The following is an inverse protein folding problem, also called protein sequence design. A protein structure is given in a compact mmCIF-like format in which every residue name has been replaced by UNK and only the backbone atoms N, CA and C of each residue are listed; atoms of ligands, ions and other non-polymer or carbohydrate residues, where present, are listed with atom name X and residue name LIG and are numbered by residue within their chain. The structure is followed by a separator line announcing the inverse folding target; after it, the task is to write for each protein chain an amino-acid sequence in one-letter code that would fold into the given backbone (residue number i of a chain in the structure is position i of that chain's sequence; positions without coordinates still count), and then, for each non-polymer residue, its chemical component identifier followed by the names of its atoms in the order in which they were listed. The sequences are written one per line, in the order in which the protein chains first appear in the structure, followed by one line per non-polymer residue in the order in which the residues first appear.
data_IF_978502115754
#
_entry.id   IF_978502115754
#
_cell.length_a   1.000
_cell.length_b   1.000
_cell.length_c   1.000
_cell.angle_alpha   90.00
_cell.angle_beta   90.00
_cell.angle_gamma   90.00
#
_symmetry.space_group_name_H-M   'P 1'
#
loop_
_entity.id
_entity.type
_entity.pdbx_description
1 polymer ?
#
# COMPACT_ATOMS: atom_id res chain seq x y z
N UNK A 1 9.39 21.90 9.67
CA UNK A 1 10.56 20.65 9.05
C UNK A 1 9.45 20.30 7.61
N UNK A 2 9.66 20.90 6.29
CA UNK A 2 8.34 20.03 5.05
C UNK A 2 9.02 19.15 5.07
N UNK A 3 8.80 17.81 5.03
CA UNK A 3 8.81 16.80 4.76
C UNK A 3 8.92 17.64 2.75
N UNK A 4 10.38 17.28 2.48
CA UNK A 4 10.50 17.46 1.37
C UNK A 4 9.90 16.39 0.33
N UNK A 5 8.39 16.33 -0.23
CA UNK A 5 7.90 15.47 -0.82
C UNK A 5 8.23 15.26 -1.90
N UNK A 6 8.92 14.12 -2.37
CA UNK A 6 9.27 14.01 -3.98
C UNK A 6 8.37 14.34 -5.18
N UNK A 7 9.15 15.31 -5.07
CA UNK A 7 8.54 16.23 -6.76
C UNK A 7 8.91 15.61 -8.17
N UNK A 8 8.08 15.19 -8.88
CA UNK A 8 8.74 14.75 -10.23
C UNK A 8 7.87 15.61 -11.72
N UNK A 9 8.74 15.97 -12.42
CA UNK A 9 8.49 16.67 -13.49
C UNK A 9 7.30 15.73 -14.33
N UNK A 10 6.24 16.46 -15.22
CA UNK A 10 5.38 16.01 -15.72
C UNK A 10 6.67 16.02 -17.56
N UNK A 11 6.77 14.28 -18.51
CA UNK A 11 7.06 14.26 -19.45
C UNK A 11 5.56 14.28 -20.52
N UNK A 12 6.16 15.07 -21.82
CA UNK A 12 5.30 14.91 -22.58
C UNK A 12 5.70 13.09 -23.48
N UNK A 13 3.63 12.49 -23.76
CA UNK A 13 3.76 11.09 -24.36
C UNK A 13 4.93 11.00 -25.64
N UNK A 14 5.40 11.99 -26.36
CA UNK A 14 5.62 12.16 -27.40
C UNK A 14 7.64 11.39 -27.47
N UNK A 15 8.10 11.90 -26.08
CA UNK A 15 9.49 11.82 -25.47
C UNK A 15 9.48 9.99 -25.33
N UNK A 16 8.25 9.22 -24.99
CA UNK A 16 8.52 7.95 -24.83
C UNK A 16 8.10 7.39 -25.83
N UNK A 17 7.16 7.50 -26.69
CA UNK A 17 7.07 6.84 -27.70
C UNK A 17 8.22 6.46 -28.90
N UNK A 18 8.99 7.61 -28.57
CA UNK A 18 10.46 7.41 -29.35
C UNK A 18 11.53 6.42 -28.90
N UNK A 19 11.55 5.91 -27.21
CA UNK A 19 12.46 5.18 -27.15
C UNK A 19 11.76 4.04 -27.10
N UNK A 20 10.70 3.74 -26.35
CA UNK A 20 9.73 2.28 -25.84
C UNK A 20 9.07 1.28 -27.13
N UNK A 21 8.86 2.26 -28.13
CA UNK A 21 8.14 1.56 -29.63
C UNK A 21 6.89 1.38 -29.54
N UNK A 22 6.39 0.55 -30.12
CA UNK A 22 4.94 -0.50 -29.93
C UNK A 22 4.83 -0.97 -28.48
N UNK A 23 5.40 -1.11 -27.67
CA UNK A 23 4.88 -1.68 -26.40
C UNK A 23 4.38 -0.59 -25.91
N UNK A 24 4.38 0.99 -26.47
CA UNK A 24 3.29 2.14 -26.13
C UNK A 24 2.12 2.33 -25.96
N UNK A 25 1.83 1.66 -27.58
CA UNK A 25 0.27 1.72 -27.78
C UNK A 25 -0.91 1.44 -27.17
N UNK A 26 -0.68 2.64 -26.41
CA UNK A 26 -2.62 2.83 -25.69
C UNK A 26 -2.46 2.10 -24.40
N UNK A 27 -1.73 2.27 -23.62
CA UNK A 27 -2.33 1.88 -22.28
C UNK A 27 -3.22 2.65 -21.73
N UNK A 28 -4.61 1.99 -21.72
CA UNK A 28 -5.53 3.03 -21.69
C UNK A 28 -6.12 4.00 -20.41
N UNK A 29 -6.16 5.00 -19.72
CA UNK A 29 -6.32 5.60 -19.01
C UNK A 29 -5.04 6.18 -18.30
N UNK A 30 -4.00 5.99 -19.02
CA UNK A 30 -3.13 6.86 -18.29
C UNK A 30 -3.07 8.42 -18.68
N UNK A 31 -3.24 9.27 -17.99
CA UNK A 31 -3.11 10.99 -18.34
C UNK A 31 -1.85 11.74 -18.13
N UNK A 32 -0.41 11.06 -17.57
CA UNK A 32 0.20 11.75 -17.11
C UNK A 32 1.17 10.27 -17.26
N UNK A 33 2.33 11.25 -17.71
CA UNK A 33 3.75 10.07 -16.86
C UNK A 33 5.08 11.18 -16.34
N UNK A 34 5.21 10.79 -15.68
CA UNK A 34 6.32 11.25 -14.72
C UNK A 34 7.84 11.01 -15.37
N UNK A 35 8.92 11.75 -15.02
CA UNK A 35 10.24 11.62 -14.92
C UNK A 35 11.13 10.82 -15.51
N UNK A 36 10.41 9.89 -13.79
CA UNK A 36 11.18 8.74 -13.15
C UNK A 36 10.69 7.34 -13.65
N UNK A 37 9.56 7.69 -14.84
CA UNK A 37 8.89 6.63 -15.90
C UNK A 37 7.38 6.23 -15.28
N UNK A 38 6.93 6.83 -13.83
CA UNK A 38 6.14 6.56 -12.90
C UNK A 38 4.95 7.00 -13.66
N UNK A 39 3.53 5.72 -14.40
CA UNK A 39 2.91 6.44 -14.95
C UNK A 39 1.33 7.04 -13.98
N UNK A 40 0.84 7.81 -14.26
CA UNK A 40 -0.18 8.38 -13.48
C UNK A 40 -2.20 7.76 -14.03
N UNK A 41 -2.70 7.76 -13.41
CA UNK A 41 -4.37 7.24 -13.60
C UNK A 41 -4.93 8.50 -12.87
N UNK A 42 -6.07 8.89 -13.05
CA UNK A 42 -7.06 9.93 -12.37
C UNK A 42 -7.94 8.88 -11.25
N UNK A 43 -8.03 9.55 -10.39
CA UNK A 43 -8.44 9.23 -9.29
C UNK A 43 -10.31 9.62 -9.22
N UNK A 44 -11.49 8.73 -9.53
CA UNK A 44 -12.84 9.46 -9.22
C UNK A 44 -12.93 9.53 -8.43
N UNK A 45 -12.66 8.49 -7.04
CA UNK A 45 -13.35 8.89 -5.57
C UNK A 45 -12.47 9.97 -4.92
N UNK A 46 -11.18 10.76 -5.34
CA UNK A 46 -11.00 12.09 -5.33
C UNK A 46 -10.29 12.42 -5.97
N UNK A 47 -11.09 13.60 -7.09
CA UNK A 47 -10.54 14.68 -7.87
C UNK A 47 -9.63 15.32 -7.59
N UNK A 48 -8.28 15.71 -8.17
CA UNK A 48 -7.51 15.80 -7.94
C UNK A 48 -6.03 14.99 -7.44
N UNK A 49 -6.62 13.86 -7.22
CA UNK A 49 -5.33 12.39 -6.79
C UNK A 49 -5.02 11.88 -7.53
N UNK A 50 -3.66 11.41 -7.87
CA UNK A 50 -3.61 10.42 -8.89
C UNK A 50 -2.91 9.28 -8.67
N UNK A 51 -3.81 7.97 -9.35
CA UNK A 51 -2.58 7.10 -8.92
C UNK A 51 -1.77 6.75 -9.74
N UNK A 52 -0.80 5.50 -9.33
CA UNK A 52 0.66 5.20 -10.22
C UNK A 52 0.12 3.65 -10.25
N UNK A 53 0.44 3.63 -11.40
CA UNK A 53 0.57 1.86 -11.94
C UNK A 53 1.47 1.12 -10.48
N UNK A 54 0.80 -0.18 -10.95
CA UNK A 54 1.88 -1.44 -10.14
C UNK A 54 3.11 -1.38 -10.92
N UNK A 55 3.56 -0.83 -11.69
CA UNK A 55 5.23 -0.72 -12.76
C UNK A 55 5.25 0.19 -13.59
N UNK A 56 6.07 0.69 -13.73
CA UNK A 56 6.77 2.05 -14.43
C UNK A 56 7.03 1.84 -15.69
N UNK A 57 6.97 2.58 -16.71
CA UNK A 57 7.16 2.72 -18.29
C UNK A 57 7.88 1.72 -18.82
N UNK A 58 9.12 1.19 -18.38
CA UNK A 58 9.79 0.33 -18.58
C UNK A 58 9.15 -0.93 -18.02
N UNK A 59 8.22 -1.43 -17.91
CA UNK A 59 7.50 -2.57 -17.10
C UNK A 59 8.08 -2.70 -15.93
N UNK A 60 9.01 -2.36 -15.23
CA UNK A 60 9.56 -2.54 -13.94
C UNK A 60 8.43 -2.77 -12.38
N UNK A 61 7.79 -3.47 -11.73
CA UNK A 61 6.70 -3.35 -10.96
C UNK A 61 7.13 -2.48 -10.00
N UNK A 62 6.02 -1.57 -8.94
CA UNK A 62 6.56 -0.44 -8.42
C UNK A 62 5.02 -0.50 -7.82
N UNK A 63 5.33 0.07 -6.37
CA UNK A 63 4.02 -0.85 -5.88
C UNK A 63 3.01 1.15 -5.74
N UNK A 64 1.76 0.93 -5.94
CA UNK A 64 1.10 2.01 -6.10
C UNK A 64 1.19 3.00 -5.03
N UNK A 65 1.20 4.57 -5.74
CA UNK A 65 1.71 5.46 -5.11
C UNK A 65 0.57 6.49 -5.16
N UNK A 66 0.45 7.72 -4.59
CA UNK A 66 -0.71 8.90 -4.68
C UNK A 66 0.16 9.91 -4.91
N UNK A 67 -0.37 10.82 -6.16
CA UNK A 67 0.01 11.79 -6.52
C UNK A 67 -0.78 13.27 -6.46
N UNK A 68 -0.59 14.30 -5.93
CA UNK A 68 -1.07 15.53 -6.32
C UNK A 68 -0.28 16.35 -7.67
N UNK A 69 -0.99 17.15 -8.32
CA UNK A 69 -0.69 17.75 -9.72
C UNK A 69 -0.28 19.01 -8.84
N UNK A 70 0.86 19.58 -9.20
CA UNK A 70 1.28 21.01 -9.14
C UNK A 70 1.77 21.77 -10.20
N UNK A 71 0.99 23.19 -10.30
CA UNK A 71 1.14 24.10 -11.41
C UNK A 71 2.11 25.03 -10.87
N UNK A 72 2.16 25.79 -12.20
CA UNK A 72 3.22 26.73 -12.24
C UNK A 72 2.43 27.76 -12.83
N UNK A 73 2.23 28.98 -12.20
CA UNK A 73 1.72 30.11 -12.81
C UNK A 73 -0.32 30.17 -12.78
N UNK A 74 -0.65 30.39 -14.07
CA UNK A 74 -1.97 30.17 -14.45
C UNK A 74 -2.23 29.11 -15.14
N UNK A 75 -1.30 27.90 -15.05
CA UNK A 75 -1.13 27.05 -16.25
C UNK A 75 -2.23 25.78 -15.78
N UNK A 76 -3.78 25.73 -16.84
CA UNK A 76 -4.78 24.94 -16.44
C UNK A 76 -3.96 23.27 -16.82
N UNK A 77 -2.57 22.80 -16.82
CA UNK A 77 -2.10 21.63 -16.92
C UNK A 77 -1.11 21.66 -15.72
N UNK A 78 -0.70 20.88 -15.20
CA UNK A 78 0.23 20.36 -13.59
C UNK A 78 1.89 20.49 -14.76
N UNK A 79 2.81 21.14 -14.40
CA UNK A 79 4.38 20.95 -14.50
C UNK A 79 4.74 19.52 -13.68
N UNK A 80 4.15 19.35 -13.19
CA UNK A 80 4.84 18.44 -11.93
C UNK A 80 3.48 17.80 -11.21
N UNK A 81 4.05 16.69 -10.38
CA UNK A 81 3.36 15.85 -9.26
C UNK A 81 4.06 15.96 -8.05
N UNK A 82 3.60 16.01 -7.30
CA UNK A 82 4.11 15.75 -5.45
C UNK A 82 3.24 14.21 -4.96
N UNK A 83 4.24 12.96 -4.77
CA UNK A 83 4.07 12.22 -3.80
C UNK A 83 3.63 12.23 -2.81
N UNK A 84 2.72 12.15 -2.54
CA UNK A 84 1.90 12.33 -1.37
C UNK A 84 1.87 10.83 0.09
N UNK A 85 1.63 9.76 -0.16
CA UNK A 85 2.35 8.59 -0.05
C UNK A 85 1.84 7.11 -0.46
N UNK A 86 1.60 6.15 -0.02
CA UNK A 86 1.04 4.59 -0.76
C UNK A 86 -0.42 5.33 -0.89
N UNK A 87 -1.10 4.42 -2.12
CA UNK A 87 -2.27 4.06 -1.75
C UNK A 87 -2.94 3.04 -1.04
N UNK A 88 -2.41 2.24 -0.73
CA UNK A 88 -3.10 1.45 0.69
C UNK A 88 -3.26 2.12 1.83
N UNK A 89 -2.91 3.28 2.28
CA UNK A 89 -3.19 4.02 3.51
C UNK A 89 -4.24 5.48 3.02
N UNK A 90 -4.73 5.39 1.85
CA UNK A 90 -5.86 6.21 1.61
C UNK A 90 -6.90 6.19 1.73
N UNK A 91 -7.81 7.34 1.91
CA UNK A 91 -9.24 7.15 2.75
C UNK A 91 -9.79 8.18 1.96
N UNK A 92 -10.63 7.98 1.06
CA UNK A 92 -11.30 9.18 0.34
C UNK A 92 -12.27 9.76 1.35
N UNK A 93 -13.00 11.32 0.89
CA UNK A 93 -14.13 12.15 1.73
C UNK A 93 -15.49 11.21 0.89
N UNK A 94 -16.60 11.30 1.88
CA UNK A 94 -17.47 10.65 1.30
C UNK A 94 -18.70 11.56 1.74
N UNK A 95 -18.33 12.75 2.88
CA UNK A 95 -19.05 13.89 3.55
C UNK A 95 -18.18 14.88 3.74
N UNK A 96 -18.53 15.91 4.08
CA UNK A 96 -18.17 17.28 4.59
C UNK A 96 -18.40 17.74 5.57
N UNK A 97 -18.95 17.04 6.58
CA UNK A 97 -20.33 17.16 7.61
C UNK A 97 -19.98 15.96 8.63
N UNK A 98 -20.04 16.01 9.88
CA UNK A 98 -20.12 14.67 10.79
C UNK A 98 -21.70 15.10 11.64
N UNK A 99 -22.31 13.50 11.50
CA UNK A 99 -23.31 13.81 12.50
C UNK A 99 -23.50 13.33 13.85
N UNK A 100 -23.72 14.81 14.69
CA UNK A 100 -23.22 14.11 16.20
C UNK A 100 -24.57 14.52 16.78
N UNK A 101 -24.87 13.60 18.10
CA UNK A 101 -26.04 13.78 18.90
C UNK A 101 -27.18 12.73 18.67
N UNK A 102 -27.80 11.96 19.72
CA UNK A 102 -28.87 10.91 19.77
C UNK A 102 -29.88 11.88 18.18
N UNK A 103 -30.13 11.07 17.28
CA UNK A 103 -31.52 11.41 16.94
C UNK A 103 -32.50 11.61 17.82
N UNK A 104 -33.22 13.15 17.53
CA UNK A 104 -34.78 12.96 18.13
C UNK A 104 -34.42 14.22 19.37
N UNK A 105 -32.75 14.23 19.84
CA UNK A 105 -32.49 14.84 21.38
C UNK A 105 -31.86 15.77 21.22
N UNK A 106 -30.56 15.35 20.24
CA UNK A 106 -29.65 16.70 20.35
C UNK A 106 -28.69 16.43 18.93
N UNK A 107 -29.29 16.06 18.23
CA UNK A 107 -28.70 15.81 16.72
C UNK A 107 -28.31 16.63 15.95
N UNK A 108 -27.04 17.32 15.67
CA UNK A 108 -26.22 18.17 15.26
C UNK A 108 -25.27 17.97 13.81
N UNK A 109 -24.74 19.10 12.90
CA UNK A 109 -23.57 18.78 11.93
C UNK A 109 -22.34 19.86 12.34
N UNK A 110 -21.19 18.60 12.91
CA UNK A 110 -20.56 19.34 13.11
C UNK A 110 -19.14 19.49 11.87
N UNK A 111 -18.15 20.42 11.90
CA UNK A 111 -17.53 21.13 11.08
C UNK A 111 -16.44 19.09 11.18
N UNK A 112 -16.17 18.58 9.97
CA UNK A 112 -15.24 17.14 10.02
C UNK A 112 -15.38 16.72 8.77
N UNK A 113 -15.15 15.46 8.49
CA UNK A 113 -15.04 14.52 7.25
C UNK A 113 -15.60 13.13 7.54
N UNK A 114 -16.22 12.81 6.62
CA UNK A 114 -16.71 11.09 7.03
C UNK A 114 -15.79 10.65 5.80
N UNK A 115 -14.97 9.37 6.29
CA UNK A 115 -14.47 8.69 4.93
C UNK A 115 -15.12 7.58 4.83
N UNK A 116 -14.68 7.09 3.74
CA UNK A 116 -15.13 5.65 2.69
C UNK A 116 -14.73 4.27 3.32
N UNK A 117 -13.96 4.15 4.27
CA UNK A 117 -14.13 3.51 5.36
C UNK A 117 -15.06 3.37 6.51
N UNK A 118 -16.13 4.74 6.73
CA UNK A 118 -17.10 4.60 7.41
C UNK A 118 -16.39 5.68 9.04
N UNK A 119 -15.27 5.65 8.86
CA UNK A 119 -14.53 6.48 10.24
C UNK A 119 -14.84 8.43 10.26
N UNK A 120 -14.75 8.79 11.01
CA UNK A 120 -15.37 10.44 11.02
C UNK A 120 -14.04 11.52 11.55
N UNK A 121 -13.62 12.06 11.04
CA UNK A 121 -12.67 12.97 11.88
C UNK A 121 -13.13 14.62 11.51
N UNK A 122 -13.14 14.76 13.14
CA UNK A 122 -13.63 16.21 14.00
C UNK A 122 -12.70 17.35 13.64
N UNK A 123 -13.16 18.61 12.93
CA UNK A 123 -12.00 19.63 13.15
C UNK A 123 -11.48 20.08 14.62
N UNK A 124 -12.66 19.87 15.41
CA UNK A 124 -12.12 20.05 17.00
C UNK A 124 -11.05 18.80 17.34
N UNK A 125 -10.66 17.68 16.36
CA UNK A 125 -9.78 16.43 17.08
C UNK A 125 -8.45 16.64 16.06
N UNK A 126 -8.36 17.86 15.88
CA UNK A 126 -7.21 18.11 14.83
C UNK A 126 -6.17 18.41 15.80
N UNK A 127 -5.17 17.42 15.67
CA UNK A 127 -3.92 18.15 16.39
C UNK A 127 -3.09 19.61 15.94
N UNK A 128 -2.29 19.92 16.88
CA UNK A 128 -1.72 21.23 16.43
C UNK A 128 -0.19 21.01 15.10
N UNK A 129 -0.02 19.52 14.33
CA UNK A 129 0.68 19.47 13.31
C UNK A 129 -0.62 19.15 12.16
N UNK A 130 -2.02 19.62 12.57
CA UNK A 130 -2.80 19.36 11.54
C UNK A 130 -3.47 18.63 10.93
N UNK A 131 -3.20 17.01 11.53
CA UNK A 131 -3.51 15.65 11.49
C UNK A 131 -4.52 15.29 12.54
N UNK A 132 -5.65 14.68 11.84
CA UNK A 132 -7.08 14.55 12.24
C UNK A 132 -6.97 13.08 13.43
N UNK A 133 -7.63 13.01 14.71
CA UNK A 133 -7.68 11.47 15.40
C UNK A 133 -9.11 11.19 14.93
N UNK A 134 -8.99 9.87 14.18
CA UNK A 134 -10.50 9.32 13.43
C UNK A 134 -10.85 9.00 14.71
N UNK A 135 -12.23 8.91 14.92
CA UNK A 135 -13.15 8.30 15.79
C UNK A 135 -14.85 7.58 14.63
N UNK A 136 -14.98 6.58 15.46
CA UNK A 136 -15.88 5.68 14.79
C UNK A 136 -17.83 6.43 15.40
N UNK A 137 -18.46 7.04 14.09
CA UNK A 137 -19.19 7.57 14.51
C UNK A 137 -20.64 6.51 14.56
N UNK A 138 -20.66 6.09 16.07
CA UNK A 138 -21.96 5.21 16.42
C UNK A 138 -23.35 5.52 17.48
N UNK A 139 -24.41 5.98 16.72
CA UNK A 139 -25.76 6.55 17.30
C UNK A 139 -24.93 7.80 17.72
N UNK A 140 -24.59 8.45 16.48
CA UNK A 140 -24.50 10.33 16.87
C UNK A 140 -23.16 10.57 18.73
N UNK A 141 -22.47 9.62 18.64
CA UNK A 141 -21.32 9.48 19.66
C UNK A 141 -20.57 9.04 18.56
N UNK A 142 -18.90 10.20 19.33
CA UNK A 142 -17.90 10.12 18.78
C UNK A 142 -17.04 9.23 19.59
N UNK A 143 -16.88 7.94 19.07
CA UNK A 143 -15.62 6.93 19.53
C UNK A 143 -14.10 6.63 19.04
N UNK A 144 -12.84 7.49 19.82
CA UNK A 144 -11.66 7.52 19.54
C UNK A 144 -11.62 6.56 18.95
N UNK A 145 -10.55 6.31 17.96
CA UNK A 145 -10.06 4.70 16.99
C UNK A 145 -8.52 4.48 18.01
N UNK A 146 -7.93 5.58 17.91
CA UNK A 146 -6.50 5.89 18.06
C UNK A 146 -5.59 5.97 16.62
N UNK A 147 -6.68 6.25 15.50
CA UNK A 147 -6.01 5.74 14.35
C UNK A 147 -6.07 7.84 13.77
N UNK A 148 -4.75 7.95 13.15
CA UNK A 148 -4.54 9.37 12.98
C UNK A 148 -4.50 9.50 11.51
N UNK A 149 -5.10 10.81 10.73
CA UNK A 149 -5.16 10.77 9.10
C UNK A 149 -4.51 12.14 8.90
N UNK A 150 -3.20 12.48 8.31
CA UNK A 150 -2.36 13.29 7.38
C UNK A 150 -4.18 14.11 6.49
N UNK A 151 -4.41 15.15 6.20
CA UNK A 151 -4.49 15.41 5.16
C UNK A 151 -4.18 15.43 3.83
N UNK A 152 -4.41 15.19 3.02
CA UNK A 152 -3.93 15.24 1.67
C UNK A 152 -4.54 16.72 0.83
N UNK A 153 -3.89 17.88 0.49
CA UNK A 153 -4.16 18.93 0.31
C UNK A 153 -3.98 19.37 -1.53
N UNK A 154 -4.83 20.05 -1.70
CA UNK A 154 -4.24 21.16 -3.00
C UNK A 154 -3.25 22.64 -2.73
N UNK A 155 -2.40 22.63 -3.50
CA UNK A 155 -1.78 23.93 -2.94
C UNK A 155 -2.31 25.05 -2.28
N UNK A 156 -3.79 25.67 -2.85
CA UNK A 156 -4.15 26.49 -1.86
C UNK A 156 -4.60 25.97 -0.88
N UNK A 157 -4.64 24.62 -0.08
CA UNK A 157 -5.22 24.26 0.97
C UNK A 157 -6.27 23.54 0.73
N UNK A 158 -7.09 23.13 0.34
CA UNK A 158 -8.12 22.60 0.60
C UNK A 158 -7.99 21.02 0.59
N UNK A 159 -8.72 20.64 1.48
CA UNK A 159 -8.57 18.95 1.66
C UNK A 159 -9.58 18.20 0.57
N UNK A 160 -8.46 16.93 -0.10
CA UNK A 160 -8.96 16.57 -0.92
C UNK A 160 -9.59 14.84 -0.79
N UNK A 161 -8.59 14.93 0.54
CA UNK A 161 -8.66 13.11 0.76
C UNK A 161 -7.62 13.21 2.25
N UNK A 162 -7.53 12.24 2.80
CA UNK A 162 -7.06 11.76 3.80
C UNK A 162 -5.66 10.19 3.33
N UNK A 163 -4.75 10.03 4.27
CA UNK A 163 -3.13 9.21 4.14
C UNK A 163 -3.48 8.46 5.75
N UNK A 164 -4.94 7.31 6.09
CA UNK A 164 -3.93 7.14 7.18
C UNK A 164 -2.04 6.64 7.70
N UNK A 165 -2.11 7.51 8.88
CA UNK A 165 -0.54 7.75 10.00
C UNK A 165 -0.67 6.29 10.16
N UNK A 166 -0.22 5.32 9.95
CA UNK A 166 -0.05 4.06 10.73
C UNK A 166 0.75 4.48 12.29
N UNK A 167 -0.01 3.91 13.74
CA UNK A 167 0.90 4.61 14.75
C UNK A 167 1.69 3.44 14.82
N UNK A 168 2.58 4.56 15.70
CA UNK A 168 4.10 2.94 15.79
C UNK A 168 3.79 2.20 16.76
N UNK A 169 3.19 2.02 17.35
CA UNK A 169 2.81 0.74 17.89
C UNK A 169 2.64 -0.32 16.98
N UNK A 170 2.47 0.00 16.00
CA UNK A 170 2.32 -1.82 14.76
C UNK A 170 3.48 -1.97 13.99
N UNK A 171 4.36 -0.66 14.06
CA UNK A 171 5.96 -1.18 13.71
C UNK A 171 6.90 -1.40 14.51
N UNK A 172 6.61 -1.71 15.78
CA UNK A 172 7.19 -2.10 16.71
C UNK A 172 6.89 -3.90 16.60
N UNK A 173 5.42 -3.70 16.57
CA UNK A 173 4.92 -4.98 16.46
C UNK A 173 5.76 -6.08 15.38
N UNK A 174 5.88 -5.53 14.52
CA UNK A 174 6.03 -6.05 13.24
C UNK A 174 7.88 -6.48 13.15
N UNK A 175 8.36 -5.45 13.88
CA UNK A 175 9.74 -5.69 13.57
C UNK A 175 10.15 -6.70 15.22
N UNK A 176 9.39 -6.41 16.12
CA UNK A 176 9.63 -7.73 16.95
C UNK A 176 8.98 -8.70 16.85
N UNK A 177 7.96 -8.91 15.81
CA UNK A 177 7.58 -10.59 15.21
C UNK A 177 8.61 -10.80 14.28
N UNK A 178 9.49 -10.04 13.70
CA UNK A 178 10.44 -10.32 12.85
C UNK A 178 11.68 -10.42 13.68
N UNK A 179 12.30 -10.11 14.45
CA UNK A 179 12.78 -10.43 15.56
C UNK A 179 13.07 -11.32 16.77
N UNK A 180 11.66 -11.69 16.83
CA UNK A 180 11.44 -12.85 17.65
C UNK A 180 11.86 -14.19 16.91
N UNK A 181 11.27 -14.19 15.44
CA UNK A 181 11.73 -14.87 14.73
C UNK A 181 13.08 -15.36 14.17
N UNK A 182 14.32 -14.43 14.38
CA UNK A 182 15.04 -14.50 14.04
C UNK A 182 15.97 -15.46 15.70
N UNK A 183 15.36 -14.48 16.79
CA UNK A 183 16.30 -14.61 18.02
C UNK A 183 15.78 -16.37 18.56
N UNK A 184 14.59 -16.90 18.12
CA UNK A 184 14.48 -18.31 18.73
C UNK A 184 15.08 -19.30 17.83
N UNK A 185 15.48 -19.14 16.63
CA UNK A 185 16.36 -19.38 16.13
C UNK A 185 17.57 -20.18 16.79
N UNK A 186 18.14 -19.05 18.04
CA UNK A 186 19.57 -19.39 18.28
C UNK A 186 19.62 -19.69 19.54
N UNK A 187 18.42 -19.74 20.40
CA UNK A 187 18.43 -20.37 21.63
C UNK A 187 18.17 -21.12 22.26
N UNK A 188 18.12 -22.25 21.46
CA UNK A 188 17.13 -23.47 22.28
C UNK A 188 18.56 -24.90 21.42
N UNK A 189 19.81 -25.11 22.08
CA UNK A 189 20.30 -26.34 22.18
C UNK A 189 18.96 -27.47 23.21
N UNK A 190 18.28 -27.75 21.81
CA UNK A 190 17.29 -28.87 22.76
C UNK A 190 17.70 -30.10 22.01
N UNK A 191 18.53 -31.07 22.83
CA UNK A 191 18.20 -32.31 23.15
C UNK A 191 17.45 -33.28 22.06
N UNK A 192 18.09 -33.93 20.76
CA UNK A 192 17.21 -35.40 20.36
C UNK A 192 16.53 -35.82 21.53
N UNK A 193 15.22 -36.25 20.76
CA UNK A 193 14.82 -37.21 21.49
C UNK A 193 13.42 -37.33 20.25
N UNK A 194 13.26 -38.94 19.49
CA UNK A 194 13.21 -38.99 18.04
C UNK A 194 11.59 -39.08 18.37
N UNK A 195 10.50 -38.83 17.54
CA UNK A 195 9.66 -39.26 16.87
C UNK A 195 8.58 -38.06 16.45
N UNK A 196 8.65 -38.69 15.27
CA UNK A 196 7.29 -38.27 14.51
C UNK A 196 7.06 -37.46 13.35
N UNK A 197 7.81 -36.53 12.76
CA UNK A 197 7.22 -35.99 11.38
C UNK A 197 7.30 -37.71 10.00
N UNK A 198 5.94 -37.04 9.40
CA UNK A 198 6.00 -38.00 8.40
C UNK A 198 7.47 -37.57 7.10
N UNK A 199 7.95 -38.55 6.53
CA UNK A 199 9.55 -38.28 5.81
C UNK A 199 8.95 -37.06 5.07
N UNK A 200 9.55 -36.20 4.93
CA UNK A 200 9.64 -34.91 3.55
C UNK A 200 9.18 -35.82 2.09
N UNK A 201 8.43 -34.95 1.15
CA UNK A 201 8.38 -35.39 -0.04
C UNK A 201 10.07 -35.38 -0.53
N UNK A 202 10.80 -34.66 -0.56
CA UNK A 202 12.49 -34.91 -0.80
C UNK A 202 13.24 -36.23 -0.31
N UNK A 203 12.95 -36.40 1.14
CA UNK A 203 13.26 -37.95 1.14
C UNK A 203 12.75 -39.14 0.64
N UNK A 204 11.45 -38.96 0.56
CA UNK A 204 10.75 -40.37 -0.17
C UNK A 204 11.26 -40.03 -1.52
N UNK A 205 11.30 -39.19 -2.42
CA UNK A 205 12.30 -39.22 -3.67
C UNK A 205 13.33 -39.71 -3.71
N UNK A 206 14.41 -39.35 -2.42
CA UNK A 206 15.75 -39.84 -2.65
C UNK A 206 15.83 -41.47 -2.33
N UNK A 207 14.88 -41.26 -1.36
CA UNK A 207 15.04 -43.65 -1.12
C UNK A 207 14.24 -43.71 -2.45
N UNK A 208 13.57 -43.52 -2.70
CA UNK A 208 12.66 -44.37 -3.90
C UNK A 208 14.12 -43.76 -5.10
N UNK A 209 15.10 -43.86 -5.49
CA UNK A 209 15.95 -43.20 -6.47
C UNK A 209 17.34 -44.60 -6.03
N UNK A 210 17.42 -44.75 -4.48
CA UNK A 210 18.28 -45.49 -3.97
C UNK A 210 17.88 -46.76 -4.16
N UNK A 211 16.44 -47.14 -4.23
CA UNK A 211 16.18 -48.87 -3.75
C UNK A 211 15.44 -48.93 -5.49
N UNK A 212 15.98 -48.33 -6.25
CA UNK A 212 16.37 -48.38 -8.42
C UNK A 212 17.58 -49.47 -7.89
N UNK A 213 17.46 -50.88 -8.18
CA UNK A 213 18.03 -51.86 -8.18
C UNK A 213 18.63 -51.23 -10.17
N UNK A 214 20.61 -50.93 -10.01
CA UNK A 214 20.56 -51.54 -11.44
C UNK A 214 20.62 -52.48 -12.39
N UNK A 215 20.14 -53.00 -13.20
CA UNK A 215 19.50 -53.40 -14.12
C UNK A 215 21.27 -54.30 -14.80
N UNK A 216 21.03 -55.59 -13.76
CA UNK A 216 22.22 -56.18 -14.98
C UNK A 216 23.64 -57.07 -14.10
N UNK A 217 22.99 -57.93 -13.75
CA UNK A 217 24.55 -59.09 -13.79
C UNK A 217 23.73 -60.38 -12.90
N UNK A 218 24.34 -61.52 -13.93
CA UNK A 218 24.32 -62.95 -13.18
C UNK A 218 23.07 -63.92 -13.39
N UNK A 219 22.33 -64.40 -14.23
CA UNK A 219 22.66 -65.79 -14.54
C UNK A 219 23.26 -66.63 -14.65
N UNK A 220 22.84 -68.05 -13.95
CA UNK A 220 24.05 -69.21 -13.73
C UNK A 220 23.33 -69.91 -14.77
N UNK A 221 23.99 -69.89 -15.74
CA UNK A 221 24.12 -71.03 -17.09
C UNK A 221 24.40 -72.69 -16.47
N UNK A 222 23.24 -73.74 -16.48
CA UNK A 222 23.82 -75.41 -16.79
C UNK A 222 23.14 -75.94 -15.91
N UNK A 223 21.90 -76.55 -16.45
CA UNK A 223 22.43 -78.23 -17.15
C UNK A 223 22.75 -79.44 -15.56
N UNK A 224 21.56 -79.96 -15.46
CA UNK A 224 21.08 -81.39 -15.71
C UNK A 224 19.86 -81.96 -15.80
#
# INVERSE_FOLDING_TARGET
MSEERNQYAVVPFDTFERYLGPRYENIPGVEYILENGTLLYFMEEAPGVYESADHTVTGEPAAPKLFVPVYEGDEMQPHAFSEVGPREQFAAITDFSVTIGLPGVNQRKEPGYVLDNGLVLLESERDSQGNYKAGAGMDGMFLQTGRIFEPIRYPDGEILAFLERQPERIRAKDLESVKAYDTARVQNPREESPSQRPPSLREQLRRAQETRPLPGANAPERER
#
